data_IF_702488022078
#
_entry.id   IF_702488022078
#
_cell.length_a   1.000
_cell.length_b   1.000
_cell.length_c   1.000
_cell.angle_alpha   90.00
_cell.angle_beta   90.00
_cell.angle_gamma   90.00
#
_symmetry.space_group_name_H-M   'P 1'
#
loop_
_entity.id
_entity.type
_entity.pdbx_description
1 polymer ?
#
# COMPACT_ATOMS: atom_id res chain seq x y z
N UNK A 1 -30.24 -66.64 60.18
CA UNK A 1 -30.86 -67.05 58.41
C UNK A 1 -30.39 -66.01 57.70
N UNK A 2 -29.86 -66.57 56.56
CA UNK A 2 -30.05 -66.08 55.14
C UNK A 2 -29.60 -64.84 54.55
N UNK A 3 -28.83 -63.87 54.33
CA UNK A 3 -27.93 -64.27 53.20
C UNK A 3 -27.81 -63.50 52.06
N UNK A 4 -26.63 -62.61 52.18
CA UNK A 4 -26.22 -62.38 50.99
C UNK A 4 -25.36 -61.94 50.64
N UNK A 5 -24.41 -61.97 49.54
CA UNK A 5 -22.79 -62.02 49.02
C UNK A 5 -23.15 -60.60 48.86
N UNK A 6 -22.51 -59.45 48.93
CA UNK A 6 -21.69 -58.47 47.99
C UNK A 6 -20.27 -59.33 47.44
N UNK A 7 -20.50 -60.21 46.09
CA UNK A 7 -19.23 -60.10 45.58
C UNK A 7 -18.78 -58.80 44.84
N UNK A 8 -17.33 -58.62 45.40
CA UNK A 8 -16.61 -57.87 44.50
C UNK A 8 -16.45 -58.00 43.01
N UNK A 9 -16.67 -57.45 42.07
CA UNK A 9 -16.54 -56.90 41.16
C UNK A 9 -15.01 -56.43 40.42
N UNK A 10 -13.85 -57.39 40.27
CA UNK A 10 -12.66 -56.75 39.72
C UNK A 10 -12.33 -55.51 39.16
N UNK A 11 -11.14 -55.14 39.38
CA UNK A 11 -10.75 -54.09 39.27
C UNK A 11 -9.83 -54.66 37.86
N UNK A 12 -10.47 -54.14 36.70
CA UNK A 12 -10.09 -54.35 34.98
C UNK A 12 -8.83 -53.26 34.83
N UNK A 13 -8.14 -53.31 34.78
CA UNK A 13 -6.96 -53.11 34.31
C UNK A 13 -6.62 -53.51 32.31
N UNK A 14 -7.62 -52.53 31.85
CA UNK A 14 -7.73 -51.81 30.37
C UNK A 14 -8.83 -51.09 29.64
N UNK A 15 -8.34 -49.93 30.01
CA UNK A 15 -8.17 -49.26 29.46
C UNK A 15 -7.08 -48.08 29.04
N UNK A 16 -6.33 -48.93 28.29
CA UNK A 16 -5.16 -47.72 27.65
C UNK A 16 -6.00 -46.58 26.66
N UNK A 17 -5.88 -45.57 27.11
CA UNK A 17 -5.92 -43.97 26.88
C UNK A 17 -4.85 -44.06 25.96
N UNK A 18 -5.43 -44.67 24.64
CA UNK A 18 -4.94 -43.64 23.05
C UNK A 18 -5.05 -43.22 22.87
N UNK A 19 -4.48 -42.21 23.44
CA UNK A 19 -4.32 -40.45 22.98
C UNK A 19 -4.12 -40.76 21.08
N UNK A 20 -4.96 -40.92 20.83
CA UNK A 20 -5.08 -41.00 18.86
C UNK A 20 -5.77 -39.56 18.73
N UNK A 21 -4.63 -38.65 18.68
CA UNK A 21 -4.97 -37.12 18.61
C UNK A 21 -4.11 -36.53 18.20
N UNK A 22 -3.66 -36.76 17.12
CA UNK A 22 -2.12 -36.16 16.58
C UNK A 22 -3.12 -35.30 15.20
N UNK A 23 -2.42 -34.00 15.65
CA UNK A 23 -2.54 -33.00 15.07
C UNK A 23 -2.07 -32.73 13.60
N UNK A 24 -3.19 -33.62 12.74
CA UNK A 24 -2.59 -34.02 11.52
C UNK A 24 -2.76 -33.11 10.91
N UNK A 25 -1.91 -32.04 10.39
CA UNK A 25 -1.94 -30.61 9.70
C UNK A 25 -2.91 -30.95 8.71
N UNK A 26 -4.14 -30.48 7.94
CA UNK A 26 -4.65 -30.51 7.23
C UNK A 26 -3.44 -30.20 5.99
N UNK A 27 -3.79 -31.80 5.24
CA UNK A 27 -2.96 -31.47 3.75
C UNK A 27 -3.62 -30.84 3.02
N UNK A 28 -3.33 -30.50 1.73
CA UNK A 28 -4.53 -29.93 0.79
C UNK A 28 -4.13 -31.36 -0.24
N UNK A 29 -5.66 -31.45 -0.78
CA UNK A 29 -5.65 -32.66 -1.77
C UNK A 29 -4.61 -32.61 -2.76
N UNK A 30 -4.29 -33.67 -3.54
CA UNK A 30 -3.96 -33.34 -4.79
C UNK A 30 -4.73 -32.95 -6.15
N UNK A 31 -4.70 -32.21 -7.00
CA UNK A 31 -5.58 -31.51 -7.90
C UNK A 31 -4.74 -30.64 -8.77
N UNK A 32 -5.50 -29.81 -9.23
CA UNK A 32 -5.35 -27.68 -10.10
C UNK A 32 -5.39 -26.99 -8.65
N UNK A 33 -4.40 -26.42 -8.60
CA UNK A 33 -4.93 -24.88 -7.73
C UNK A 33 -6.03 -24.31 -7.99
N UNK A 34 -6.89 -24.23 -6.87
CA UNK A 34 -8.11 -23.53 -6.62
C UNK A 34 -8.12 -22.28 -6.26
N UNK A 35 -8.36 -21.23 -6.95
CA UNK A 35 -8.14 -19.83 -6.77
C UNK A 35 -9.83 -19.02 -6.65
N UNK A 36 -9.98 -18.13 -6.00
CA UNK A 36 -10.92 -16.84 -6.06
C UNK A 36 -10.53 -16.01 -6.13
N UNK A 37 -11.41 -15.14 -6.40
CA UNK A 37 -10.91 -13.76 -7.16
C UNK A 37 -12.22 -13.03 -7.39
N UNK A 38 -12.48 -11.75 -7.11
CA UNK A 38 -13.17 -10.58 -7.40
C UNK A 38 -12.59 -10.01 -8.92
N UNK A 39 -11.93 -9.93 -8.84
CA UNK A 39 -10.87 -9.07 -10.24
C UNK A 39 -11.23 -10.12 -11.52
N UNK A 40 -12.24 -9.19 -12.46
CA UNK A 40 -12.20 -9.75 -13.33
C UNK A 40 -11.21 -8.78 -14.71
N UNK A 41 -9.97 -9.28 -14.49
CA UNK A 41 -9.14 -8.61 -15.46
C UNK A 41 -7.72 -9.48 -15.87
N UNK A 42 -6.84 -9.02 -15.95
CA UNK A 42 -5.49 -9.76 -16.47
C UNK A 42 -5.09 -10.82 -15.45
N UNK A 43 -5.46 -10.77 -13.86
CA UNK A 43 -4.91 -11.29 -12.74
C UNK A 43 -6.18 -12.25 -13.31
N UNK A 44 -7.41 -12.78 -13.45
CA UNK A 44 -7.98 -13.87 -13.52
C UNK A 44 -7.70 -14.38 -14.90
N UNK A 45 -7.29 -13.63 -16.08
CA UNK A 45 -7.06 -14.11 -17.50
C UNK A 45 -5.50 -15.37 -17.09
N UNK A 46 -4.29 -14.53 -16.41
CA UNK A 46 -3.44 -14.95 -15.53
C UNK A 46 -3.77 -16.51 -15.42
N UNK A 47 -4.38 -16.54 -13.77
CA UNK A 47 -4.90 -17.86 -12.84
C UNK A 47 -5.37 -18.90 -14.06
N UNK A 48 -6.18 -18.42 -14.97
CA UNK A 48 -6.92 -19.56 -15.98
C UNK A 48 -5.82 -19.77 -16.87
N UNK A 49 -5.07 -19.21 -17.44
CA UNK A 49 -3.95 -19.87 -17.96
C UNK A 49 -3.31 -20.88 -17.80
N UNK A 50 -3.12 -20.30 -16.11
CA UNK A 50 -2.33 -21.54 -15.01
C UNK A 50 -2.91 -22.97 -15.24
N UNK A 51 -4.08 -22.97 -15.54
CA UNK A 51 -5.22 -24.35 -15.52
C UNK A 51 -5.71 -24.28 -14.17
N UNK A 52 -5.25 -23.32 -13.35
CA UNK A 52 -6.05 -23.21 -12.22
C UNK A 52 -7.51 -22.83 -12.35
N UNK A 53 -8.32 -23.80 -11.24
CA UNK A 53 -9.60 -23.81 -11.26
C UNK A 53 -10.75 -22.75 -10.35
N UNK A 54 -11.27 -22.04 -10.95
CA UNK A 54 -12.20 -20.70 -10.08
C UNK A 54 -12.82 -21.72 -8.72
N UNK A 55 -12.92 -21.38 -7.76
CA UNK A 55 -14.20 -21.62 -6.99
C UNK A 55 -15.20 -20.56 -6.32
N UNK A 56 -15.92 -20.39 -5.37
CA UNK A 56 -17.15 -19.83 -5.31
C UNK A 56 -16.55 -19.52 -3.52
N UNK A 57 -16.38 -20.98 -3.00
CA UNK A 57 -16.31 -20.67 -1.49
C UNK A 57 -14.58 -20.56 -1.14
N UNK A 58 -14.60 -19.78 0.28
CA UNK A 58 -13.39 -19.44 0.69
C UNK A 58 -12.91 -20.66 1.65
N UNK A 59 -13.82 -21.67 1.74
CA UNK A 59 -13.22 -22.90 2.71
C UNK A 59 -12.25 -23.78 1.67
N UNK A 60 -12.51 -23.88 0.66
CA UNK A 60 -12.34 -24.63 -0.61
C UNK A 60 -11.04 -23.71 -1.47
N UNK A 61 -11.09 -22.51 -1.49
CA UNK A 61 -9.63 -22.15 -2.22
C UNK A 61 -8.70 -22.52 -1.67
N UNK A 62 -7.22 -22.54 -1.93
CA UNK A 62 -5.85 -22.77 -2.06
C UNK A 62 -5.48 -21.58 -1.99
N UNK A 63 -5.83 -20.56 -2.61
CA UNK A 63 -5.67 -18.73 -3.41
C UNK A 63 -6.79 -18.34 -3.14
N UNK A 64 -6.52 -17.11 -2.24
CA UNK A 64 -7.54 -15.96 -1.89
C UNK A 64 -6.86 -14.52 -3.04
N UNK A 65 -7.29 -14.39 -4.30
CA UNK A 65 -6.71 -12.98 -4.25
C UNK A 65 -7.65 -12.28 -4.65
N UNK A 66 -8.18 -11.61 -3.69
CA UNK A 66 -9.00 -10.54 -3.13
C UNK A 66 -8.21 -9.12 -3.25
N UNK A 67 -9.71 -8.23 -3.65
CA UNK A 67 -9.57 -6.94 -2.89
C UNK A 67 -8.95 -6.51 -1.91
N UNK A 68 -8.66 -4.89 -1.30
CA UNK A 68 -8.54 -4.48 -0.08
C UNK A 68 -9.68 -5.01 1.23
N UNK A 69 -10.97 -4.70 0.56
CA UNK A 69 -11.72 -4.47 1.30
C UNK A 69 -12.62 -5.11 1.72
N UNK A 70 -12.41 -6.44 0.79
CA UNK A 70 -12.66 -7.78 1.33
C UNK A 70 -11.27 -8.50 2.50
N UNK A 71 -10.18 -8.13 2.39
CA UNK A 71 -9.03 -8.30 3.03
C UNK A 71 -9.07 -7.90 4.46
N UNK A 72 -9.99 -6.54 4.33
CA UNK A 72 -10.03 -5.71 5.95
C UNK A 72 -11.48 -6.13 6.79
N UNK A 73 -12.28 -6.98 6.00
CA UNK A 73 -13.66 -7.26 6.78
C UNK A 73 -13.49 -8.94 6.97
N UNK A 74 -12.59 -9.76 6.51
CA UNK A 74 -12.62 -11.12 6.26
C UNK A 74 -10.73 -11.54 7.15
N UNK A 75 -10.38 -11.15 6.33
CA UNK A 75 -8.72 -11.59 6.67
C UNK A 75 -8.37 -11.59 7.97
N UNK A 76 -8.97 -10.73 9.01
CA UNK A 76 -8.18 -10.61 10.12
C UNK A 76 -9.03 -11.26 10.94
N UNK A 77 -10.40 -11.75 10.61
CA UNK A 77 -11.51 -12.69 11.42
C UNK A 77 -11.41 -14.18 11.06
N UNK A 78 -10.55 -14.33 10.03
CA UNK A 78 -10.71 -15.93 9.82
C UNK A 78 -9.12 -16.56 9.52
N UNK A 79 -9.79 -17.80 10.60
CA UNK A 79 -8.53 -18.38 10.42
C UNK A 79 -8.05 -19.12 9.01
N UNK A 80 -6.86 -19.35 8.63
CA UNK A 80 -6.67 -19.74 7.36
C UNK A 80 -5.49 -21.45 7.59
N UNK A 81 -6.36 -22.28 6.53
CA UNK A 81 -5.61 -23.85 6.83
C UNK A 81 -3.96 -23.30 6.33
N UNK A 82 -2.72 -24.21 6.55
CA UNK A 82 -1.59 -24.15 6.07
C UNK A 82 -1.17 -24.23 4.66
N UNK A 83 -2.02 -24.55 3.80
CA UNK A 83 -2.22 -24.71 2.28
C UNK A 83 -2.47 -23.01 1.41
N UNK A 84 -3.49 -22.32 2.55
CA UNK A 84 -4.53 -21.48 2.09
C UNK A 84 -2.95 -20.67 2.05
N UNK A 85 -3.18 -19.60 0.64
CA UNK A 85 -2.56 -18.44 1.11
C UNK A 85 -3.83 -16.94 0.27
N UNK A 86 -3.40 -15.96 0.72
CA UNK A 86 -4.09 -14.72 0.43
C UNK A 86 -2.75 -13.55 -0.26
N UNK A 87 -3.15 -13.25 -0.68
CA UNK A 87 -2.54 -11.59 -1.48
C UNK A 87 -2.20 -10.42 -1.18
N UNK A 88 -2.34 -10.02 0.54
CA UNK A 88 -1.84 -9.34 1.27
C UNK A 88 -1.25 -10.10 2.49
N UNK A 89 -0.87 -9.25 3.20
CA UNK A 89 -0.27 -9.75 4.49
C UNK A 89 -1.51 -8.34 5.67
N UNK A 90 -1.62 -9.01 6.67
CA UNK A 90 -2.05 -8.44 7.80
C UNK A 90 -1.32 -7.13 8.18
N UNK A 91 -2.04 -6.15 8.40
CA UNK A 91 -1.59 -4.95 8.57
C UNK A 91 -0.69 -4.19 7.75
N UNK A 92 -0.90 -4.74 5.93
CA UNK A 92 -0.78 -3.72 5.58
C UNK A 92 -0.88 -2.65 4.74
N UNK A 93 -1.72 -2.30 5.67
CA UNK A 93 -2.01 -0.52 5.47
C UNK A 93 -1.00 0.45 6.26
N UNK A 94 0.00 -0.32 7.34
CA UNK A 94 1.08 0.29 7.69
C UNK A 94 2.16 0.80 6.72
N UNK A 95 2.28 0.21 5.33
CA UNK A 95 3.30 0.92 4.61
C UNK A 95 2.24 1.49 3.32
N UNK A 96 1.32 1.00 3.10
CA UNK A 96 0.68 1.68 2.42
C UNK A 96 -0.69 2.76 2.66
N UNK A 97 -0.68 3.04 3.61
CA UNK A 97 -1.36 4.58 4.18
C UNK A 97 -0.27 5.73 4.31
N UNK A 98 -0.68 7.22 3.62
CA UNK A 98 0.27 7.66 3.90
C UNK A 98 0.62 8.45 5.33
N UNK A 99 -0.47 8.27 6.16
CA UNK A 99 -0.48 8.58 7.63
C UNK A 99 0.36 7.91 8.34
N UNK A 100 0.33 6.36 7.96
CA UNK A 100 0.54 5.20 8.96
C UNK A 100 2.62 5.00 7.87
N UNK A 101 2.49 5.27 6.81
CA UNK A 101 4.11 5.29 6.37
C UNK A 101 4.49 5.97 6.93
N UNK A 102 4.21 7.44 6.87
CA UNK A 102 5.48 8.69 7.40
C UNK A 102 5.59 8.25 8.87
N UNK A 103 4.68 7.90 9.61
CA UNK A 103 4.82 7.60 11.21
C UNK A 103 5.56 6.38 11.40
N UNK A 104 5.85 5.49 10.77
CA UNK A 104 6.76 4.46 10.45
C UNK A 104 7.96 5.01 10.53
N UNK A 105 8.11 5.61 8.99
CA UNK A 105 9.27 5.96 8.51
C UNK A 105 10.10 6.77 9.64
N UNK A 106 9.52 7.89 10.13
CA UNK A 106 9.84 9.06 10.96
C UNK A 106 9.86 8.04 12.86
N UNK A 107 9.05 7.03 12.84
CA UNK A 107 9.20 6.42 14.01
C UNK A 107 10.85 5.60 13.59
N UNK A 108 11.30 5.05 13.12
CA UNK A 108 12.19 4.11 12.63
C UNK A 108 13.70 4.96 12.55
N UNK A 109 13.53 6.24 11.73
CA UNK A 109 14.76 7.01 11.67
C UNK A 109 14.85 7.74 13.12
N UNK A 110 14.11 8.21 14.37
CA UNK A 110 14.14 8.47 15.50
C UNK A 110 14.99 7.11 16.31
N UNK A 111 14.32 6.16 16.26
CA UNK A 111 15.10 5.27 16.71
C UNK A 111 16.76 4.93 16.71
N UNK A 112 17.32 4.82 15.42
CA UNK A 112 17.87 4.53 14.47
C UNK A 112 19.04 6.17 15.40
N UNK A 113 18.99 7.14 15.15
CA UNK A 113 19.64 7.75 16.26
C UNK A 113 19.63 8.28 17.59
N UNK A 114 18.59 7.41 18.06
CA UNK A 114 18.93 7.06 19.43
C UNK A 114 20.01 6.02 20.01
N UNK A 115 19.50 5.07 18.91
CA UNK A 115 20.67 3.73 19.41
C UNK A 115 22.17 3.59 18.74
N UNK A 116 22.70 5.63 18.35
CA UNK A 116 23.86 6.18 17.72
C UNK A 116 23.74 5.49 16.54
N UNK A 117 23.43 5.28 15.50
CA UNK A 117 23.19 4.77 13.96
C UNK A 117 23.35 6.02 12.74
N UNK A 118 24.13 6.48 13.11
CA UNK A 118 23.90 8.27 12.23
C UNK A 118 23.66 8.06 11.10
N UNK A 119 24.86 6.95 10.57
CA UNK A 119 24.60 6.90 9.02
C UNK A 119 23.57 6.30 8.45
N UNK A 120 22.93 4.96 8.86
CA UNK A 120 21.80 4.45 8.40
C UNK A 120 20.56 5.46 8.89
N UNK A 121 20.14 6.27 9.79
CA UNK A 121 19.19 7.30 9.92
C UNK A 121 19.32 8.27 8.84
N UNK A 122 20.75 8.50 8.63
CA UNK A 122 20.63 9.24 7.11
C UNK A 122 20.26 8.95 6.00
N UNK A 123 20.00 7.43 5.74
CA UNK A 123 19.49 7.17 4.83
C UNK A 123 17.76 7.34 4.62
N UNK A 124 17.41 7.84 5.72
CA UNK A 124 15.90 7.83 5.47
C UNK A 124 16.01 9.69 5.09
N UNK A 125 16.67 10.33 4.33
CA UNK A 125 16.11 11.33 4.11
C UNK A 125 15.68 11.28 2.16
N UNK A 126 15.65 10.20 1.99
CA UNK A 126 14.92 10.23 0.49
C UNK A 126 13.22 10.72 0.46
N UNK A 127 12.61 10.95 1.79
CA UNK A 127 11.13 11.54 1.69
C UNK A 127 11.22 12.63 2.30
N UNK A 128 10.52 13.37 1.58
CA UNK A 128 10.47 15.26 1.81
C UNK A 128 9.88 15.65 3.55
N UNK A 129 10.08 16.72 3.85
CA UNK A 129 9.33 16.76 5.41
C UNK A 129 7.83 16.45 5.08
N UNK A 130 7.33 16.15 6.08
CA UNK A 130 5.93 15.60 6.05
C UNK A 130 4.95 15.45 7.40
N UNK A 131 3.57 16.15 7.70
CA UNK A 131 3.05 16.02 8.93
C UNK A 131 1.73 15.35 8.40
N UNK A 132 1.34 14.89 9.35
CA UNK A 132 -0.10 14.38 9.31
C UNK A 132 -1.03 15.31 10.03
N UNK A 133 -2.20 16.03 9.92
CA UNK A 133 -2.91 17.10 9.96
C UNK A 133 -4.19 15.93 10.42
N UNK A 134 -5.08 16.51 11.46
CA UNK A 134 -4.52 17.63 12.48
C UNK A 134 -3.41 17.37 13.57
N UNK A 135 -3.53 16.54 13.71
CA UNK A 135 -2.59 16.20 14.96
C UNK A 135 -1.17 16.99 14.88
N UNK A 136 -0.53 17.11 13.77
CA UNK A 136 0.72 17.57 13.37
C UNK A 136 0.44 19.16 12.87
N UNK A 137 -0.18 19.81 13.13
CA UNK A 137 -0.97 20.82 12.75
C UNK A 137 0.42 22.69 12.78
N UNK A 138 0.58 22.05 14.43
CA UNK A 138 1.40 23.43 14.58
C UNK A 138 2.84 23.33 14.26
N UNK A 139 3.53 21.98 14.22
CA UNK A 139 4.65 21.66 13.70
C UNK A 139 4.62 22.13 12.84
N UNK A 140 3.59 21.92 11.31
CA UNK A 140 3.26 22.17 10.07
C UNK A 140 3.47 23.43 10.15
N UNK A 141 2.92 24.46 11.07
CA UNK A 141 2.77 25.85 10.50
C UNK A 141 4.17 26.62 10.84
N UNK A 142 4.82 25.61 11.89
CA UNK A 142 6.26 26.30 12.65
C UNK A 142 7.17 25.92 11.48
N UNK A 143 7.44 24.46 11.01
CA UNK A 143 7.87 24.29 9.49
C UNK A 143 7.76 25.04 8.62
N UNK A 144 6.17 25.11 8.22
CA UNK A 144 5.92 26.40 7.12
C UNK A 144 6.84 27.57 6.99
N UNK A 145 6.28 27.98 8.25
CA UNK A 145 7.21 29.65 8.69
C UNK A 145 8.59 29.80 8.35
N UNK A 146 9.45 28.76 9.20
CA UNK A 146 10.57 28.27 9.28
C UNK A 146 12.11 28.18 7.89
N UNK A 147 11.19 27.14 6.89
CA UNK A 147 11.74 27.14 5.54
C UNK A 147 10.60 27.60 4.51
N UNK A 148 9.47 27.77 4.15
CA UNK A 148 8.82 28.50 3.59
C UNK A 148 8.43 27.58 2.26
N UNK A 149 8.27 28.02 1.16
CA UNK A 149 8.26 26.96 0.11
C UNK A 149 6.99 26.92 -0.18
N UNK A 150 6.61 25.96 -0.97
CA UNK A 150 5.16 25.57 -1.67
C UNK A 150 5.47 23.92 -0.84
N UNK A 151 3.82 23.73 -0.76
CA UNK A 151 3.64 22.47 0.38
C UNK A 151 2.59 21.58 -0.14
N UNK A 152 2.60 19.98 -0.29
CA UNK A 152 1.45 19.53 -1.09
C UNK A 152 0.70 18.63 0.01
N UNK A 153 -0.63 19.19 -0.22
CA UNK A 153 -1.75 18.63 0.25
C UNK A 153 -2.67 17.28 -0.30
N UNK A 154 -1.99 16.51 0.38
CA UNK A 154 -2.78 14.63 0.25
C UNK A 154 -3.67 14.03 1.46
N UNK A 155 -5.16 14.25 0.82
CA UNK A 155 -5.70 12.93 1.32
C UNK A 155 -5.38 11.80 1.58
N UNK A 156 -5.54 11.51 3.54
CA UNK A 156 -5.08 10.23 3.55
C UNK A 156 -5.46 9.08 2.95
N UNK A 157 -7.26 9.03 2.76
CA UNK A 157 -8.22 7.62 2.62
C UNK A 157 -8.45 8.01 1.34
N UNK A 158 -7.45 9.01 0.24
CA UNK A 158 -8.58 9.02 -1.12
C UNK A 158 -7.18 8.71 -1.81
N UNK A 159 -7.34 8.19 -3.33
CA UNK A 159 -6.42 7.48 -4.17
C UNK A 159 -6.44 8.32 -5.63
N UNK A 160 -5.92 7.94 -6.39
CA UNK A 160 -6.03 8.37 -7.84
C UNK A 160 -5.59 9.94 -8.52
N UNK A 161 -5.24 10.84 -7.29
CA UNK A 161 -4.45 12.63 -7.20
C UNK A 161 -6.04 13.02 -6.38
N UNK A 162 -6.97 12.35 -6.80
CA UNK A 162 -8.52 12.98 -5.86
C UNK A 162 -8.08 14.14 -4.68
N UNK A 163 -8.42 15.20 -4.76
CA UNK A 163 -8.39 15.98 -3.48
C UNK A 163 -6.75 16.97 -2.99
N UNK A 164 -5.81 16.54 -4.10
CA UNK A 164 -4.81 16.47 -4.03
C UNK A 164 -4.61 18.47 -4.17
N UNK A 165 -4.10 19.08 -3.85
CA UNK A 165 -3.67 20.40 -4.14
C UNK A 165 -2.31 20.98 -3.41
N UNK A 166 -1.36 21.92 -3.94
CA UNK A 166 -0.79 22.75 -3.97
C UNK A 166 -0.95 24.02 -2.37
N UNK A 167 0.08 24.53 -1.51
CA UNK A 167 -0.23 25.64 -0.97
C UNK A 167 1.36 26.45 -1.01
N UNK A 168 1.17 27.59 -1.27
CA UNK A 168 2.39 28.61 -1.29
C UNK A 168 1.89 29.69 0.04
N UNK A 169 1.19 29.78 0.68
CA UNK A 169 0.69 30.58 1.55
C UNK A 169 0.23 29.76 2.92
N UNK A 170 0.29 30.47 3.89
CA UNK A 170 -0.68 29.37 5.14
C UNK A 170 -1.65 29.80 5.10
N UNK A 171 -2.01 31.29 4.82
CA UNK A 171 -3.19 31.21 4.98
C UNK A 171 -4.28 30.36 3.69
N UNK A 172 -4.08 30.00 2.70
CA UNK A 172 -4.56 28.48 1.69
C UNK A 172 -4.56 27.80 2.82
N UNK A 173 -3.89 26.96 3.48
CA UNK A 173 -4.42 26.26 4.65
C UNK A 173 -5.46 26.39 5.75
N UNK A 174 -5.19 27.70 5.50
CA UNK A 174 -6.55 28.06 7.02
C UNK A 174 -8.18 28.28 6.51
N UNK A 175 -7.79 28.56 4.89
CA UNK A 175 -9.01 28.91 4.15
C UNK A 175 -9.82 27.54 3.97
N UNK A 176 -8.72 26.57 3.63
CA UNK A 176 -9.00 24.92 3.48
C UNK A 176 -9.55 24.63 4.96
N UNK A 177 -9.12 24.88 5.52
CA UNK A 177 -9.69 24.24 7.12
C UNK A 177 -10.68 24.44 7.67
N UNK A 178 -11.08 26.22 7.24
CA UNK A 178 -12.13 26.63 7.28
C UNK A 178 -13.93 25.96 6.49
N UNK A 179 -13.10 26.18 4.86
CA UNK A 179 -14.17 25.20 4.14
C UNK A 179 -14.44 23.67 4.31
N UNK A 180 -13.30 23.26 5.00
CA UNK A 180 -13.78 21.70 4.96
C UNK A 180 -14.38 21.66 6.31
N UNK A 181 -14.61 22.66 7.69
CA UNK A 181 -15.38 22.32 8.81
C UNK A 181 -16.48 23.01 8.34
N UNK A 182 -16.91 23.87 7.62
CA UNK A 182 -18.24 24.83 7.21
C UNK A 182 -19.02 23.04 6.40
N UNK A 183 -18.54 22.64 5.41
CA UNK A 183 -18.91 21.55 4.10
C UNK A 183 -19.11 20.44 4.44
N UNK A 184 -18.76 19.84 6.03
CA UNK A 184 -18.63 18.22 6.54
C UNK A 184 -18.81 18.17 7.96
N UNK A 185 -19.97 19.47 8.36
CA UNK A 185 -20.38 18.96 9.87
C UNK A 185 -20.57 17.79 10.54
N UNK A 186 -20.88 16.84 10.05
CA UNK A 186 -21.63 15.30 10.21
C UNK A 186 -20.56 14.35 9.70
N UNK A 187 -19.25 14.57 9.25
CA UNK A 187 -18.20 13.51 8.81
C UNK A 187 -17.13 13.54 9.62
N UNK A 188 -16.52 12.58 10.18
CA UNK A 188 -15.10 12.46 10.63
C UNK A 188 -14.17 13.23 9.67
N UNK A 189 -13.46 14.24 10.07
CA UNK A 189 -12.74 15.01 9.23
C UNK A 189 -11.63 14.44 8.92
N UNK A 190 -11.63 14.44 7.60
CA UNK A 190 -10.53 13.81 6.53
C UNK A 190 -8.72 14.16 7.14
N UNK A 191 -7.95 13.33 7.19
CA UNK A 191 -6.88 13.57 7.57
C UNK A 191 -5.93 13.98 6.25
N UNK A 192 -5.18 14.58 6.56
CA UNK A 192 -4.25 15.05 5.10
C UNK A 192 -3.35 15.07 5.97
N UNK A 193 -2.18 14.47 4.44
CA UNK A 193 -0.68 14.56 5.00
C UNK A 193 0.04 15.84 3.98
N UNK A 194 0.42 16.82 4.75
CA UNK A 194 1.04 17.82 4.34
C UNK A 194 2.26 17.48 4.18
N UNK A 195 3.08 17.54 3.12
CA UNK A 195 4.74 17.70 2.95
C UNK A 195 4.85 18.46 1.95
N UNK A 196 6.37 18.53 2.00
CA UNK A 196 6.89 19.58 1.35
C UNK A 196 6.87 19.29 -0.15
N UNK A 197 6.69 20.21 -1.09
CA UNK A 197 6.82 19.66 -2.69
C UNK A 197 8.19 19.66 -2.96
N UNK A 198 8.64 18.90 -3.54
CA UNK A 198 9.64 18.70 -4.92
C UNK A 198 9.74 19.84 -5.44
N UNK A 199 10.03 21.02 -5.64
CA UNK A 199 9.94 22.15 -6.71
C UNK A 199 10.67 22.07 -7.96
N UNK A 200 11.94 21.37 -7.75
CA UNK A 200 12.96 21.22 -9.00
C UNK A 200 13.51 19.56 -9.20
N UNK A 201 11.71 18.76 -10.32
CA UNK A 201 11.78 17.76 -9.98
C UNK A 201 13.02 17.62 -11.16
N UNK A 202 13.13 16.40 -11.82
CA UNK A 202 13.76 15.90 -13.28
C UNK A 202 12.84 15.85 -13.76
N UNK A 203 13.02 16.55 -15.17
CA UNK A 203 12.25 16.50 -16.67
C UNK A 203 12.19 16.01 -17.66
N UNK A 204 11.91 15.14 -18.22
CA UNK A 204 12.05 14.77 -19.22
C UNK A 204 11.30 15.61 -20.48
N UNK A 205 12.01 16.10 -21.54
CA UNK A 205 11.16 16.69 -22.74
C UNK A 205 10.64 18.08 -21.91
N UNK A 206 10.75 18.53 -20.71
CA UNK A 206 10.34 19.44 -20.10
C UNK A 206 8.78 18.78 -19.35
N UNK A 207 8.50 17.81 -18.90
CA UNK A 207 7.59 17.59 -18.48
C UNK A 207 7.79 16.73 -16.98
N UNK A 208 7.26 16.82 -15.98
CA UNK A 208 7.56 15.94 -14.65
C UNK A 208 6.77 14.72 -14.65
N UNK A 209 8.09 13.77 -14.22
CA UNK A 209 6.88 12.46 -14.20
C UNK A 209 7.27 11.64 -12.58
N UNK A 210 6.52 10.79 -12.51
CA UNK A 210 7.18 9.47 -11.42
C UNK A 210 7.13 8.50 -11.97
N UNK A 211 7.70 7.94 -11.41
CA UNK A 211 7.99 5.59 -11.65
C UNK A 211 7.53 5.31 -10.81
N UNK A 212 6.95 4.51 -11.57
CA UNK A 212 6.18 2.93 -10.90
C UNK A 212 6.74 1.85 -10.78
N UNK A 213 7.50 1.47 -9.79
CA UNK A 213 8.00 -0.09 -9.57
C UNK A 213 6.89 -1.04 -9.04
N UNK A 214 7.21 -2.31 -9.36
CA UNK A 214 6.33 -3.11 -8.86
C UNK A 214 7.28 -4.34 -7.66
N UNK A 215 6.78 -4.67 -6.58
CA UNK A 215 7.89 -5.48 -5.24
C UNK A 215 6.67 -6.17 -4.91
N UNK A 216 7.24 -7.60 -4.89
CA UNK A 216 6.17 -8.36 -4.52
C UNK A 216 7.05 -9.00 -2.96
N UNK A 217 6.40 -8.62 -1.58
CA UNK A 217 7.06 -8.87 -0.37
C UNK A 217 6.62 -10.91 -0.58
N UNK A 218 7.26 -11.63 -0.63
CA UNK A 218 6.53 -13.26 -0.14
C UNK A 218 6.56 -13.47 1.03
N UNK A 219 7.89 -13.10 1.79
CA UNK A 219 7.92 -13.19 3.62
C UNK A 219 8.44 -12.29 4.19
N UNK A 220 8.17 -11.91 5.28
CA UNK A 220 8.69 -11.24 6.45
C UNK A 220 9.87 -11.50 7.39
N UNK A 221 9.18 -13.21 7.56
CA UNK A 221 10.25 -14.00 8.29
C UNK A 221 10.95 -15.46 7.62
N UNK A 222 11.57 -15.70 6.68
CA UNK A 222 12.77 -14.83 6.97
C UNK A 222 12.17 -13.28 5.90
N UNK A 223 12.70 -12.43 5.67
CA UNK A 223 12.83 -11.32 4.80
C UNK A 223 12.65 -11.52 3.27
N UNK A 224 11.61 -11.88 2.60
CA UNK A 224 11.83 -12.48 0.76
C UNK A 224 11.51 -11.63 0.18
N UNK A 225 11.92 -10.66 -0.30
CA UNK A 225 11.22 -9.33 -1.42
C UNK A 225 11.99 -9.25 -2.72
N UNK A 226 10.88 -9.27 -3.79
CA UNK A 226 11.49 -9.16 -5.29
C UNK A 226 11.16 -8.04 -5.97
N UNK A 227 11.64 -7.52 -6.64
CA UNK A 227 11.45 -6.58 -7.40
C UNK A 227 10.86 -6.95 -8.79
N UNK A 228 10.17 -6.17 -9.34
CA UNK A 228 9.68 -6.97 -10.69
C UNK A 228 11.09 -5.95 -11.40
N UNK A 229 11.42 -6.74 -12.89
CA UNK A 229 12.58 -6.32 -13.97
C UNK A 229 11.92 -5.06 -14.52
N UNK A 230 10.77 -4.80 -14.95
CA UNK A 230 10.06 -3.83 -15.41
C UNK A 230 9.57 -3.10 -14.48
N UNK A 231 9.12 -1.48 -14.67
CA UNK A 231 8.37 -0.45 -14.51
C UNK A 231 8.08 0.63 -15.48
N UNK A 232 7.37 1.64 -15.40
CA UNK A 232 7.33 2.70 -16.51
C UNK A 232 6.84 4.02 -15.56
N UNK A 233 7.80 5.04 -16.34
CA UNK A 233 7.04 6.60 -15.71
C UNK A 233 5.80 6.57 -16.23
N UNK A 234 5.60 7.68 -15.32
CA UNK A 234 4.07 8.39 -15.97
C UNK A 234 4.61 9.99 -16.02
N UNK A 235 4.13 10.50 -16.92
CA UNK A 235 4.39 12.02 -17.47
C UNK A 235 2.93 12.85 -17.12
N UNK A 236 3.16 14.36 -16.39
CA UNK A 236 1.91 14.82 -16.87
C UNK A 236 2.28 15.41 -18.08
N UNK A 237 0.58 15.42 -18.71
CA UNK A 237 0.33 15.93 -19.79
C UNK A 237 0.73 17.74 -20.18
N UNK A 238 0.94 18.69 -19.54
CA UNK A 238 1.58 19.86 -19.56
C UNK A 238 3.38 19.92 -19.23
N UNK A 239 3.42 20.87 -19.43
CA UNK A 239 4.72 21.22 -19.47
C UNK A 239 5.11 21.67 -17.76
N UNK A 240 6.38 21.48 -17.37
CA UNK A 240 6.46 21.88 -16.01
C UNK A 240 6.40 23.11 -15.40
N UNK A 241 5.99 23.69 -14.67
CA UNK A 241 5.97 25.66 -14.39
C UNK A 241 5.76 25.76 -12.90
N UNK A 242 6.36 26.13 -12.20
CA UNK A 242 6.65 25.81 -10.72
C UNK A 242 5.58 27.14 -10.33
N UNK A 243 5.48 28.39 -11.29
CA UNK A 243 4.46 29.36 -10.55
C UNK A 243 3.30 28.75 -10.43
N UNK A 244 2.78 27.99 -11.87
CA UNK A 244 0.95 28.00 -11.44
C UNK A 244 1.30 26.85 -10.32
N UNK A 245 0.75 26.64 -9.58
CA UNK A 245 0.58 25.94 -8.64
C UNK A 245 -0.47 24.88 -8.39
N UNK A 246 -1.43 25.99 -8.97
CA UNK A 246 -3.34 25.68 -9.21
C UNK A 246 -3.27 24.65 -10.22
N UNK A 247 -2.42 24.29 -11.22
CA UNK A 247 -2.56 23.44 -12.36
C UNK A 247 -2.27 22.47 -12.08
N UNK A 248 -3.33 21.89 -11.33
CA UNK A 248 -3.06 20.47 -11.43
C UNK A 248 -2.22 19.17 -12.18
N UNK A 249 -2.46 19.32 -13.16
CA UNK A 249 -2.06 19.09 -14.58
C UNK A 249 -1.15 19.18 -14.90
N UNK A 250 -0.12 19.97 -14.48
CA UNK A 250 1.39 20.33 -14.11
C UNK A 250 2.44 19.44 -13.23
N UNK A 251 1.61 19.37 -12.13
CA UNK A 251 2.08 19.07 -10.72
C UNK A 251 1.67 18.10 -10.12
N UNK A 252 0.36 17.48 -10.52
CA UNK A 252 0.15 15.80 -10.02
C UNK A 252 0.05 14.68 -11.49
N UNK A 253 0.89 13.91 -11.54
CA UNK A 253 1.29 12.65 -12.89
C UNK A 253 0.32 11.57 -12.72
N UNK A 254 -0.55 11.74 -11.60
CA UNK A 254 -2.00 10.71 -11.64
C UNK A 254 -2.35 10.37 -13.02
N UNK A 255 -2.91 9.84 -13.90
CA UNK A 255 -3.54 9.58 -14.96
C UNK A 255 -4.74 9.62 -14.50
N UNK A 256 -5.44 9.33 -13.16
CA UNK A 256 -7.29 9.76 -13.25
C UNK A 256 -7.23 11.14 -12.95
N UNK A 257 -6.13 12.39 -13.26
CA UNK A 257 -6.18 13.31 -13.05
C UNK A 257 -6.35 13.74 -14.69
N UNK A 258 -4.81 13.20 -15.17
CA UNK A 258 -3.87 13.66 -16.28
C UNK A 258 -5.35 13.40 -17.62
N UNK A 259 -6.15 12.22 -17.73
CA UNK A 259 -7.58 12.00 -18.32
C UNK A 259 -8.57 13.07 -18.47
N UNK A 260 -8.59 14.30 -17.60
CA UNK A 260 -9.41 15.21 -17.50
C UNK A 260 -9.08 16.75 -18.20
N UNK A 261 -7.86 16.34 -18.64
CA UNK A 261 -6.98 17.47 -19.53
C UNK A 261 -7.56 17.45 -20.98
N UNK A 262 -7.58 18.90 -21.33
CA UNK A 262 -8.65 19.08 -22.87
C UNK A 262 -7.51 18.26 -23.71
N UNK A 263 -6.33 18.33 -23.51
CA UNK A 263 -5.44 17.57 -24.63
C UNK A 263 -5.12 16.26 -24.31
N UNK A 264 -6.18 15.45 -23.68
CA UNK A 264 -5.95 14.52 -23.09
C UNK A 264 -5.66 13.52 -24.67
N UNK A 265 -4.69 12.99 -25.25
CA UNK A 265 -4.88 11.81 -26.40
C UNK A 265 -4.83 10.38 -25.40
N UNK A 266 -5.78 9.53 -26.10
CA UNK A 266 -6.31 8.12 -25.40
C UNK A 266 -5.33 7.01 -25.93
N UNK A 267 -5.12 7.68 -27.08
CA UNK A 267 -3.78 6.41 -27.79
C UNK A 267 -2.44 6.73 -27.26
N UNK A 268 -1.54 7.87 -27.05
CA UNK A 268 -0.67 8.10 -26.28
C UNK A 268 -0.74 8.12 -25.15
N UNK A 269 -1.90 8.18 -24.05
CA UNK A 269 -1.77 8.55 -22.99
C UNK A 269 -0.85 8.49 -21.81
N UNK A 270 -0.50 9.73 -21.30
CA UNK A 270 0.42 10.29 -19.99
C UNK A 270 1.80 9.46 -20.51
N UNK A 271 2.56 9.23 -21.12
CA UNK A 271 3.56 8.53 -21.68
C UNK A 271 3.89 6.95 -21.07
N UNK A 272 3.47 6.17 -20.86
CA UNK A 272 4.24 5.17 -20.16
C UNK A 272 5.17 4.74 -20.86
N UNK A 273 6.30 4.95 -20.62
CA UNK A 273 7.67 4.61 -21.08
C UNK A 273 7.92 3.37 -20.38
N UNK A 274 8.04 2.19 -20.94
CA UNK A 274 8.96 1.61 -20.05
C UNK A 274 10.08 1.69 -19.90
N UNK A 275 11.10 1.68 -18.51
CA UNK A 275 12.22 2.10 -18.48
C UNK A 275 13.35 1.55 -20.06
N UNK A 276 13.32 0.12 -20.43
CA UNK A 276 13.86 0.08 -21.38
C UNK A 276 13.70 1.23 -22.53
N UNK A 277 12.42 1.72 -23.17
CA UNK A 277 11.84 2.99 -24.34
C UNK A 277 12.98 3.51 -23.52
N UNK A 278 12.52 4.40 -22.03
CA UNK A 278 13.44 5.67 -21.53
C UNK A 278 14.81 5.69 -22.49
N UNK A 279 15.40 4.32 -21.60
CA UNK A 279 17.16 4.27 -22.14
C UNK A 279 17.22 4.21 -23.82
N UNK A 280 15.94 4.26 -24.54
CA UNK A 280 16.22 3.87 -26.06
C UNK A 280 16.21 5.32 -26.54
N UNK A 281 15.65 6.12 -26.25
CA UNK A 281 15.24 7.32 -26.53
C UNK A 281 16.20 8.06 -26.40
N UNK A 282 17.38 7.78 -25.54
CA UNK A 282 18.79 8.91 -24.98
C UNK A 282 18.26 9.77 -23.88
N UNK A 283 17.09 10.12 -23.14
CA UNK A 283 16.58 10.33 -21.98
C UNK A 283 17.35 10.29 -20.67
N UNK A 284 17.73 8.59 -20.72
CA UNK A 284 18.59 8.58 -19.62
C UNK A 284 19.94 7.77 -19.97
N UNK A 285 20.81 8.27 -20.01
CA UNK A 285 21.72 7.44 -19.97
C UNK A 285 22.03 6.36 -18.78
N UNK A 286 22.48 5.22 -19.64
CA UNK A 286 22.66 3.70 -18.44
C UNK A 286 23.60 3.99 -18.05
N UNK A 287 23.55 4.13 -16.70
CA UNK A 287 24.39 4.12 -15.57
C UNK A 287 24.94 2.53 -15.59
N UNK A 288 26.27 2.23 -16.16
CA UNK A 288 26.76 1.09 -16.10
C UNK A 288 28.22 1.33 -15.58
N UNK A 289 28.52 0.88 -14.08
CA UNK A 289 29.69 0.68 -13.02
C UNK A 289 28.92 0.31 -11.87
#
# INVERSE_FOLDING_TARGET
>A
MLGNSRERKGYDQDKSWVVTGGWRKKTRAPGPIRFRTTFRNCILDTLKRRGWKEVEDDSECDLNWMDRDWIRERFDKVHLEPYQKVNHFRNHYELTRKDTMVKNLKRYKRQLEKDGKMEEAAQFNFFPLTFVLPGEYLLYVEAFKKIGGTWIMKPVGKSQGKGIFLVDKLSQTVQWKSDYRLNNQEQQAESYVAQQYIDSPLLIGGRKFDIRLYVLVKSYNPLVVYMYRDGFARFSVARYEKKNINNTFVHVTNVAVQKTAADYDADTGSFFHSFARLCSVGCVSPMMS
#
